data_IF_466141596553
#
_entry.id   IF_466141596553
#
_cell.length_a   1.000
_cell.length_b   1.000
_cell.length_c   1.000
_cell.angle_alpha   90.00
_cell.angle_beta   90.00
_cell.angle_gamma   90.00
#
_symmetry.space_group_name_H-M   'P 1'
#
loop_
_entity.id
_entity.type
_entity.pdbx_description
1 polymer ?
#
# COMPACT_ATOMS: atom_id res chain seq x y z
N UNK A 1 -3.52 13.64 2.95
CA UNK A 1 -4.02 13.08 1.59
C UNK A 1 -4.31 11.52 2.56
N UNK A 2 -5.98 11.46 1.69
CA UNK A 2 -6.61 9.97 2.79
C UNK A 2 -6.36 9.02 1.56
N UNK A 3 -5.96 8.12 1.95
CA UNK A 3 -5.38 6.76 0.81
C UNK A 3 -6.35 5.63 1.07
N UNK A 4 -6.70 5.00 -0.13
CA UNK A 4 -7.35 4.36 -0.43
C UNK A 4 -6.60 2.82 -0.56
N UNK A 5 -7.45 1.83 -0.74
CA UNK A 5 -7.24 0.24 -1.40
C UNK A 5 -7.25 0.66 -3.08
N UNK A 6 -5.97 0.00 -3.37
CA UNK A 6 -5.89 0.20 -4.88
C UNK A 6 -5.30 1.49 -5.22
N UNK A 7 -4.73 2.54 -4.53
CA UNK A 7 -4.09 3.50 -4.64
C UNK A 7 -2.71 3.38 -4.87
N UNK A 8 -1.93 3.95 -6.43
CA UNK A 8 -0.76 3.49 -6.77
C UNK A 8 0.18 4.73 -6.23
N UNK A 9 1.05 4.13 -5.41
CA UNK A 9 1.98 5.37 -4.78
C UNK A 9 3.25 5.66 -5.19
N UNK A 10 3.94 6.75 -5.23
CA UNK A 10 5.50 6.99 -5.57
C UNK A 10 5.77 7.30 -3.87
N UNK A 11 6.71 6.22 -3.14
CA UNK A 11 6.86 5.86 -1.96
C UNK A 11 9.01 6.81 -2.30
N UNK A 12 9.20 7.41 -1.26
CA UNK A 12 10.93 7.70 -1.23
C UNK A 12 10.72 7.70 0.51
N UNK A 13 12.20 7.77 1.04
CA UNK A 13 12.34 8.13 2.32
C UNK A 13 13.72 8.51 2.32
N UNK A 14 14.47 9.85 2.92
CA UNK A 14 15.71 10.08 2.80
C UNK A 14 16.68 8.95 3.38
N UNK A 15 18.18 8.65 3.01
CA UNK A 15 19.18 7.96 3.85
C UNK A 15 19.65 8.03 4.69
N UNK A 16 19.09 8.01 6.20
CA UNK A 16 19.32 7.94 7.34
C UNK A 16 20.13 7.55 7.98
N UNK A 17 21.44 8.02 8.32
CA UNK A 17 22.70 7.38 9.25
C UNK A 17 22.51 6.45 10.26
N UNK A 18 22.68 5.66 10.72
CA UNK A 18 22.54 4.49 11.77
C UNK A 18 23.65 3.80 11.71
N UNK A 19 23.59 2.47 13.15
CA UNK A 19 24.41 1.81 12.85
C UNK A 19 24.01 0.75 13.32
N UNK A 20 24.68 -0.48 12.34
CA UNK A 20 24.34 -2.30 12.51
C UNK A 20 24.13 -2.93 14.15
N UNK A 21 23.67 -3.40 14.63
CA UNK A 21 23.55 -3.90 15.92
C UNK A 21 23.51 -5.38 15.87
N UNK A 22 23.27 -5.75 14.52
CA UNK A 22 23.30 -7.60 14.35
C UNK A 22 23.58 -7.87 13.28
N UNK A 23 23.86 -9.21 12.58
CA UNK A 23 23.42 -9.80 11.52
C UNK A 23 23.06 -11.06 11.93
N UNK A 24 22.64 -11.75 10.74
CA UNK A 24 22.59 -13.12 10.96
C UNK A 24 22.37 -13.56 9.50
N UNK A 25 22.07 -15.09 8.95
CA UNK A 25 22.08 -15.49 7.82
C UNK A 25 21.12 -15.10 6.92
N UNK A 26 20.23 -14.06 7.31
CA UNK A 26 18.90 -13.61 6.90
C UNK A 26 18.94 -12.32 6.45
N UNK A 27 19.00 -11.92 7.91
CA UNK A 27 18.64 -10.47 8.06
C UNK A 27 19.91 -9.16 8.53
N UNK A 28 20.08 -8.01 8.51
CA UNK A 28 20.63 -6.98 8.90
C UNK A 28 19.87 -6.19 10.12
N UNK A 29 20.17 -6.24 11.71
CA UNK A 29 19.43 -5.34 12.16
C UNK A 29 20.17 -4.14 12.48
N UNK A 30 19.85 -3.03 12.18
CA UNK A 30 20.05 -1.99 12.91
C UNK A 30 19.15 -1.13 13.72
N UNK A 31 19.79 0.02 14.28
CA UNK A 31 19.38 0.54 15.39
C UNK A 31 18.26 1.81 14.48
N UNK A 32 16.95 1.46 14.63
CA UNK A 32 16.02 2.30 13.93
C UNK A 32 16.15 3.67 13.99
N UNK A 33 16.48 4.57 13.03
CA UNK A 33 16.68 5.80 13.22
C UNK A 33 15.43 7.32 13.76
N UNK A 34 14.21 6.60 13.35
CA UNK A 34 12.85 6.91 13.47
C UNK A 34 12.05 7.01 14.20
N UNK A 35 12.07 6.18 15.54
CA UNK A 35 11.44 5.87 16.26
C UNK A 35 12.41 5.81 17.51
N UNK A 36 11.03 6.03 18.64
CA UNK A 36 12.02 6.29 20.23
C UNK A 36 11.09 4.92 20.47
N UNK A 37 11.52 3.95 21.46
CA UNK A 37 10.93 3.27 22.22
C UNK A 37 9.66 3.76 23.27
N UNK A 38 8.97 3.00 23.14
CA UNK A 38 7.62 3.38 23.86
C UNK A 38 7.19 2.76 25.28
N UNK A 39 7.67 3.70 26.48
CA UNK A 39 8.11 3.55 27.48
C UNK A 39 6.51 2.94 28.44
N UNK A 40 5.60 3.20 28.09
CA UNK A 40 4.04 3.50 28.40
C UNK A 40 3.22 2.25 27.59
N UNK A 41 4.06 1.14 26.91
CA UNK A 41 3.43 0.36 25.91
C UNK A 41 3.22 -0.62 26.95
N UNK A 42 2.21 -1.04 26.98
CA UNK A 42 2.04 -2.45 28.16
C UNK A 42 1.84 -3.56 27.64
N UNK A 43 1.42 -3.27 26.30
CA UNK A 43 1.16 -5.03 25.57
C UNK A 43 2.23 -5.24 24.48
N UNK A 44 3.37 -4.35 24.08
CA UNK A 44 4.45 -4.35 23.29
C UNK A 44 5.98 -3.72 23.48
N UNK A 45 6.96 -4.67 23.57
CA UNK A 45 8.18 -3.92 24.02
C UNK A 45 9.22 -4.12 22.28
N UNK A 46 9.03 -3.11 21.78
CA UNK A 46 10.26 -2.78 21.23
C UNK A 46 11.37 -2.12 21.70
N UNK A 47 12.82 -2.87 21.15
CA UNK A 47 14.29 -3.25 21.65
C UNK A 47 14.82 -1.56 20.96
N UNK A 48 14.56 -1.10 19.92
CA UNK A 48 15.09 0.12 19.35
C UNK A 48 15.33 -0.59 17.85
N UNK A 49 15.45 -1.58 17.52
CA UNK A 49 15.98 -1.66 16.33
C UNK A 49 14.83 -2.56 15.41
N UNK A 50 16.02 -2.05 13.90
CA UNK A 50 14.41 -3.57 12.82
C UNK A 50 15.56 -4.11 12.44
N UNK A 51 15.05 -5.36 11.94
CA UNK A 51 16.03 -6.41 10.79
C UNK A 51 14.95 -6.13 9.52
N UNK A 52 16.41 -6.21 8.71
CA UNK A 52 16.22 -5.52 7.05
C UNK A 52 16.48 -7.20 6.36
N UNK A 53 15.90 -7.62 5.25
CA UNK A 53 16.33 -8.94 4.65
C UNK A 53 17.75 -8.72 3.91
N UNK A 54 18.70 -9.48 3.99
CA UNK A 54 20.06 -9.65 3.55
C UNK A 54 20.04 -9.26 1.77
N UNK A 55 18.97 -10.62 1.71
CA UNK A 55 19.03 -11.82 0.13
C UNK A 55 17.76 -11.15 -0.78
N UNK A 56 17.11 -10.34 -0.03
CA UNK A 56 15.56 -9.77 -1.21
C UNK A 56 16.51 -8.45 -1.38
N UNK A 57 16.68 -7.97 -3.01
CA UNK A 57 17.02 -7.29 -3.94
C UNK A 57 16.41 -6.35 -3.77
N UNK A 58 14.88 -6.76 -3.71
CA UNK A 58 13.65 -5.25 -3.55
C UNK A 58 13.06 -5.14 -2.63
N UNK A 59 13.81 -5.69 -1.33
CA UNK A 59 13.45 -5.09 0.17
C UNK A 59 13.19 -3.66 -0.27
N UNK A 60 11.87 -3.21 0.61
CA UNK A 60 11.09 -2.02 0.73
C UNK A 60 12.36 -0.79 1.18
N UNK A 61 13.06 -1.22 2.16
CA UNK A 61 13.89 -0.25 3.07
C UNK A 61 15.32 -1.01 2.65
N UNK A 62 16.64 -0.33 2.44
CA UNK A 62 17.43 -0.06 2.08
C UNK A 62 18.60 0.28 2.67
N UNK A 63 19.62 -0.22 2.76
CA UNK A 63 20.89 0.32 3.03
C UNK A 63 22.30 0.81 1.78
N UNK A 64 22.51 1.86 3.18
CA UNK A 64 23.74 1.91 2.33
C UNK A 64 25.35 1.82 2.98
N UNK A 65 25.76 1.47 3.16
CA UNK A 65 26.38 0.33 1.92
C UNK A 65 25.31 -1.14 1.58
N UNK A 66 24.82 -1.83 0.74
CA UNK A 66 23.95 -3.19 0.70
C UNK A 66 24.04 -3.92 1.91
N UNK A 67 23.08 -4.05 2.50
CA UNK A 67 23.02 -5.11 3.43
C UNK A 67 23.59 -6.30 3.47
N UNK A 68 24.19 -7.18 2.29
CA UNK A 68 25.19 -8.32 2.28
C UNK A 68 26.68 -7.43 2.56
N UNK A 69 26.65 -6.16 2.71
CA UNK A 69 28.58 -6.12 3.26
C UNK A 69 28.46 -5.09 4.41
N UNK A 70 27.23 -5.24 5.45
CA UNK A 70 27.72 -4.59 6.50
C UNK A 70 27.88 -5.79 7.59
N UNK A 71 28.57 -5.32 8.32
CA UNK A 71 29.28 -5.89 9.73
C UNK A 71 28.45 -5.49 11.32
N UNK A 72 28.54 -6.14 12.55
CA UNK A 72 27.91 -5.48 13.28
C UNK A 72 28.66 -4.53 14.08
N UNK A 73 28.50 -3.14 14.19
CA UNK A 73 29.20 -1.99 14.55
C UNK A 73 29.36 -1.09 13.45
N UNK A 74 29.45 -1.34 12.35
CA UNK A 74 29.13 -0.64 11.11
C UNK A 74 28.15 0.49 10.97
N UNK A 75 28.95 1.53 10.63
CA UNK A 75 27.78 3.10 10.08
C UNK A 75 27.16 2.53 9.12
N UNK A 76 25.96 2.66 8.89
CA UNK A 76 25.60 2.55 7.29
C UNK A 76 24.14 3.94 7.21
N UNK A 77 23.32 3.69 6.19
CA UNK A 77 22.54 4.61 5.77
C UNK A 77 21.17 3.95 5.57
N UNK A 78 19.98 4.14 6.34
CA UNK A 78 18.67 3.33 5.34
C UNK A 78 17.73 4.11 5.20
N UNK A 79 16.82 3.73 4.52
CA UNK A 79 15.95 4.70 3.65
C UNK A 79 15.17 3.95 2.78
N UNK A 80 14.40 4.53 1.68
CA UNK A 80 13.77 4.34 0.71
C UNK A 80 14.10 4.57 -0.74
N UNK A 81 14.82 3.98 -1.32
CA UNK A 81 14.83 4.83 -2.89
C UNK A 81 13.79 4.85 -3.19
N UNK A 82 13.41 5.99 -4.12
CA UNK A 82 12.06 6.15 -5.37
C UNK A 82 11.78 5.05 -5.80
N UNK A 83 10.36 4.67 -5.53
CA UNK A 83 10.12 3.45 -5.93
C UNK A 83 8.55 3.23 -6.20
N UNK A 84 7.68 2.71 -6.71
CA UNK A 84 6.35 2.38 -6.84
C UNK A 84 6.00 1.17 -6.08
N UNK A 85 4.77 1.95 -4.81
CA UNK A 85 3.93 0.59 -4.48
C UNK A 85 2.77 0.89 -4.78
N UNK A 86 1.61 -0.10 -4.49
CA UNK A 86 0.48 -0.18 -4.48
C UNK A 86 -0.32 -0.55 -3.05
N UNK A 87 -1.41 0.13 -2.74
CA UNK A 87 -2.08 -0.29 -1.26
C UNK A 87 -3.21 -1.06 -1.33
N UNK A 88 -2.45 -2.38 -0.78
CA UNK A 88 -3.95 -3.68 -0.74
C UNK A 88 -5.03 -3.58 0.61
N UNK A 89 -4.45 -2.97 1.53
CA UNK A 89 -5.29 -2.19 2.65
C UNK A 89 -4.93 -1.62 3.26
N UNK A 90 -6.04 -0.58 4.02
CA UNK A 90 -6.05 0.59 4.95
C UNK A 90 -6.63 -0.01 5.92
N UNK A 91 -5.38 0.37 6.83
CA UNK A 91 -6.43 0.17 8.81
C UNK A 91 -6.04 1.36 9.35
N UNK A 92 -7.48 2.35 9.63
CA UNK A 92 -7.44 3.16 10.67
C UNK A 92 -7.36 2.63 12.08
N UNK A 93 -6.71 3.21 12.91
CA UNK A 93 -6.23 3.22 14.33
C UNK A 93 -7.12 4.80 15.27
N UNK A 94 -8.11 4.42 15.86
CA UNK A 94 -8.78 5.15 16.89
C UNK A 94 -9.33 4.91 18.42
N UNK A 95 -8.24 4.55 19.55
CA UNK A 95 -7.33 5.36 19.84
C UNK A 95 -5.83 5.23 19.15
N UNK A 96 -4.88 5.61 18.66
CA UNK A 96 -3.54 5.28 17.97
C UNK A 96 -3.31 3.57 18.40
N UNK A 97 -2.67 3.14 17.60
CA UNK A 97 -2.12 1.53 18.04
C UNK A 97 -0.84 1.46 18.84
N UNK A 98 -0.85 0.92 19.61
CA UNK A 98 0.14 0.56 20.54
C UNK A 98 1.60 -0.34 19.95
N UNK A 99 2.45 -0.14 19.27
CA UNK A 99 3.18 -0.67 18.58
C UNK A 99 4.84 -1.18 19.77
N UNK A 100 4.71 -0.42 20.56
CA UNK A 100 6.00 -0.74 21.49
C UNK A 100 6.97 0.82 21.45
N UNK A 101 6.95 1.53 20.44
CA UNK A 101 7.23 2.33 19.84
C UNK A 101 6.59 3.70 19.38
N UNK A 102 7.20 4.75 19.42
CA UNK A 102 6.64 6.47 19.38
C UNK A 102 7.18 7.03 18.04
N UNK A 103 6.22 7.75 17.34
CA UNK A 103 4.75 8.25 17.53
C UNK A 103 4.01 6.88 17.11
N UNK A 104 3.02 6.52 18.16
CA UNK A 104 2.05 5.39 18.02
C UNK A 104 1.12 5.86 16.95
N UNK A 105 1.22 4.90 15.96
CA UNK A 105 0.67 4.83 14.35
C UNK A 105 -1.05 4.80 14.28
N UNK A 106 -1.87 5.96 13.79
CA UNK A 106 -3.07 5.83 13.98
C UNK A 106 -3.81 5.63 12.30
N UNK A 107 -2.45 5.24 11.27
CA UNK A 107 -2.95 4.25 10.23
C UNK A 107 -1.91 3.58 9.96
N UNK A 108 -2.00 2.43 9.36
CA UNK A 108 -1.37 1.27 8.61
C UNK A 108 -2.12 1.16 7.23
N UNK A 109 -0.72 1.59 5.85
CA UNK A 109 -1.24 0.69 4.87
C UNK A 109 -0.56 -0.66 4.76
N UNK A 110 -1.00 -1.71 4.25
CA UNK A 110 -0.40 -2.79 3.49
C UNK A 110 -0.12 -2.23 1.92
N UNK A 111 1.46 -2.52 1.58
CA UNK A 111 1.99 -2.01 0.56
C UNK A 111 1.99 -3.64 -0.27
N UNK A 112 1.89 -3.82 -1.54
CA UNK A 112 2.97 -4.50 -2.66
C UNK A 112 3.61 -3.62 -3.32
N UNK A 113 4.70 -4.68 -3.56
CA UNK A 113 5.60 -4.03 -4.74
C UNK A 113 5.15 -3.50 -6.52
N UNK A 114 5.70 -2.62 -7.08
CA UNK A 114 5.80 -2.62 -8.24
C UNK A 114 5.77 -4.33 -9.11
N UNK A 115 4.95 -4.62 -9.88
CA UNK A 115 4.90 -5.78 -10.80
C UNK A 115 4.54 -7.47 -9.28
N UNK A 116 3.85 -6.90 -8.43
CA UNK A 116 3.26 -7.78 -7.26
C UNK A 116 1.81 -7.87 -7.72
N UNK A 117 1.16 -8.87 -8.15
CA UNK A 117 -0.33 -8.72 -7.87
C UNK A 117 -1.69 -8.93 -6.61
N UNK A 118 -1.84 -8.30 -6.31
CA UNK A 118 -2.71 -8.98 -5.15
C UNK A 118 -3.06 -10.68 -4.97
N UNK A 119 -2.59 -11.84 -4.15
CA UNK A 119 -3.02 -12.75 -3.94
C UNK A 119 -4.00 -13.08 -3.07
N UNK A 120 -5.50 -13.24 -3.45
CA UNK A 120 -6.54 -13.65 -2.07
C UNK A 120 -6.17 -14.81 -1.52
N UNK A 121 -5.43 -15.68 -1.89
CA UNK A 121 -4.85 -17.14 -1.20
C UNK A 121 -3.60 -17.07 0.06
N UNK A 122 -2.73 -15.85 -0.32
CA UNK A 122 -2.14 -15.68 0.43
C UNK A 122 -2.19 -14.95 1.73
N UNK A 123 -2.00 -15.59 2.75
CA UNK A 123 -2.54 -15.53 4.51
C UNK A 123 -1.72 -13.96 4.98
N UNK A 124 -0.23 -13.64 4.52
CA UNK A 124 1.03 -13.16 4.71
C UNK A 124 1.29 -12.42 3.24
N UNK A 125 0.69 -11.33 2.60
CA UNK A 125 1.30 -10.57 1.64
C UNK A 125 1.41 -9.14 1.77
N UNK A 126 2.93 -8.69 1.04
CA UNK A 126 3.24 -7.42 1.41
C UNK A 126 3.50 -7.26 2.52
N UNK A 127 3.99 -5.73 3.10
CA UNK A 127 4.84 -4.79 3.63
C UNK A 127 3.73 -4.03 4.25
N UNK A 128 3.56 -3.68 5.73
CA UNK A 128 3.06 -2.85 6.28
C UNK A 128 3.96 -1.05 5.92
N UNK A 129 3.60 0.10 5.89
CA UNK A 129 3.87 1.10 6.48
C UNK A 129 2.68 1.96 6.68
N UNK A 130 3.53 2.75 7.80
CA UNK A 130 2.60 3.59 9.26
C UNK A 130 2.91 4.95 8.74
N UNK A 131 2.13 5.81 7.72
CA UNK A 131 2.26 6.87 7.32
C UNK A 131 2.05 7.93 8.56
N UNK A 132 2.98 8.64 9.03
CA UNK A 132 2.92 9.09 9.95
C UNK A 132 3.20 8.61 11.64
N UNK A 133 3.72 7.67 11.65
CA UNK A 133 4.17 6.42 12.15
C UNK A 133 5.91 7.10 12.16
N UNK A 134 6.60 8.50 12.28
CA UNK A 134 7.69 8.90 12.85
C UNK A 134 8.55 8.43 11.13
N UNK A 135 8.55 7.81 10.55
CA UNK A 135 9.37 6.94 9.10
C UNK A 135 8.88 8.20 8.50
N UNK A 136 9.93 9.33 7.70
CA UNK A 136 9.93 10.19 6.82
C UNK A 136 9.50 10.05 5.15
N UNK A 137 8.72 9.53 5.37
CA UNK A 137 8.18 9.06 4.10
C UNK A 137 7.47 10.68 3.19
N UNK A 138 8.14 10.18 1.77
CA UNK A 138 7.81 11.06 0.57
C UNK A 138 6.77 9.96 0.20
N UNK A 139 5.13 10.33 0.11
CA UNK A 139 4.04 9.44 -0.45
C UNK A 139 3.43 10.37 -1.41
N UNK A 140 3.38 10.16 -3.02
CA UNK A 140 2.73 10.59 -3.87
C UNK A 140 1.79 9.52 -4.96
N UNK A 141 0.50 10.34 -4.98
CA UNK A 141 -0.24 9.63 -5.52
C UNK A 141 0.00 9.59 -7.37
N UNK A 142 0.18 8.26 -7.64
CA UNK A 142 0.21 8.41 -9.23
C UNK A 142 -0.89 7.90 -9.64
N UNK A 143 -1.82 7.08 -9.14
CA UNK A 143 -3.07 6.32 -9.64
C UNK A 143 -4.04 6.03 -8.93
N UNK A 144 -5.07 6.09 -8.76
CA UNK A 144 -6.41 6.12 -7.99
C UNK A 144 -7.28 5.31 -8.91
N UNK A 145 -7.38 4.15 -8.92
CA UNK A 145 -8.77 3.09 -9.81
C UNK A 145 -9.97 3.98 -9.26
N UNK A 146 -11.14 3.83 -9.92
CA UNK A 146 -12.55 4.44 -9.73
C UNK A 146 -12.35 5.56 -8.77
N UNK A 147 -11.39 6.91 -9.45
CA UNK A 147 -11.56 8.41 -8.27
C UNK A 147 -12.68 8.81 -8.24
N UNK A 148 -13.64 8.68 -9.00
CA UNK A 148 -15.13 9.00 -9.22
C UNK A 148 -16.00 7.92 -8.19
N UNK A 149 -15.55 7.65 -7.65
CA UNK A 149 -16.47 6.30 -6.45
C UNK A 149 -15.86 6.73 -5.15
N UNK A 150 -17.02 6.46 -4.11
CA UNK A 150 -16.58 6.32 -2.73
C UNK A 150 -17.04 4.93 -1.81
N UNK A 151 -16.04 4.00 -1.47
CA UNK A 151 -16.75 2.69 -0.72
C UNK A 151 -17.81 3.10 -0.17
N UNK A 152 -19.04 1.90 -0.69
CA UNK A 152 -20.32 2.19 0.12
C UNK A 152 -21.40 2.83 -0.88
N UNK A 153 -20.94 3.36 -2.09
CA UNK A 153 -21.51 3.78 -3.27
C UNK A 153 -22.14 2.62 -4.02
N UNK A 154 -23.98 2.46 -3.92
CA UNK A 154 -24.62 2.49 -4.99
C UNK A 154 -24.92 2.37 -6.67
N UNK A 155 -24.45 1.83 -7.36
CA UNK A 155 -24.79 2.15 -8.75
C UNK A 155 -26.12 0.88 -9.73
N UNK A 156 -26.37 1.73 -9.95
CA UNK A 156 -27.28 0.96 -11.47
C UNK A 156 -26.11 0.80 -12.30
N UNK A 157 -26.21 -0.33 -13.26
CA UNK A 157 -25.12 -0.40 -14.33
C UNK A 157 -26.24 -0.05 -15.60
N UNK A 158 -25.36 -0.45 -16.79
CA UNK A 158 -26.05 -0.56 -18.34
C UNK A 158 -27.24 -1.01 -18.59
N UNK A 159 -27.52 -2.56 -18.04
CA UNK A 159 -28.07 -3.51 -17.83
C UNK A 159 -29.15 -3.24 -17.23
N UNK A 160 -29.45 -1.87 -15.93
CA UNK A 160 -30.21 -2.15 -15.30
C UNK A 160 -29.52 -3.15 -14.10
N UNK A 161 -28.79 -3.61 -13.69
CA UNK A 161 -28.38 -4.26 -12.51
C UNK A 161 -27.94 -3.19 -11.60
N UNK A 162 -28.27 -3.62 -10.53
CA UNK A 162 -27.58 -3.23 -9.23
C UNK A 162 -26.55 -3.57 -8.14
N UNK A 163 -25.61 -2.18 -8.24
CA UNK A 163 -24.12 -2.65 -7.27
C UNK A 163 -24.08 -1.90 -6.27
N UNK A 164 -23.07 -2.89 -5.47
CA UNK A 164 -22.47 -1.86 -4.65
C UNK A 164 -20.85 -1.65 -5.00
N UNK A 165 -20.05 -0.69 -4.35
CA UNK A 165 -18.60 -0.68 -4.34
C UNK A 165 -18.00 -0.32 -3.28
N UNK A 166 -17.51 -1.85 -3.05
CA UNK A 166 -16.91 -1.80 -1.97
C UNK A 166 -14.98 -1.51 -1.49
N UNK A 167 -14.88 -1.09 -3.39
CA UNK A 167 -12.89 -1.28 -3.32
C UNK A 167 -12.93 -1.57 -4.76
N UNK A 168 -11.77 -1.30 -5.06
CA UNK A 168 -11.38 -1.40 -6.57
C UNK A 168 -11.62 -2.96 -7.06
N UNK A 169 -11.52 -3.80 -6.57
CA UNK A 169 -11.71 -5.31 -6.43
C UNK A 169 -12.94 -5.91 -5.96
N UNK A 170 -13.90 -5.31 -5.42
CA UNK A 170 -14.84 -5.63 -4.63
C UNK A 170 -16.23 -4.97 -4.99
N UNK A 171 -16.61 -5.81 -5.87
CA UNK A 171 -18.15 -5.51 -6.16
C UNK A 171 -19.41 -6.42 -6.05
N UNK A 172 -20.42 -5.87 -5.52
CA UNK A 172 -21.61 -6.60 -4.97
C UNK A 172 -22.56 -6.26 -5.80
N UNK A 173 -23.13 -7.71 -6.28
CA UNK A 173 -24.62 -7.61 -6.87
C UNK A 173 -25.21 -7.68 -6.25
N UNK A 174 -26.77 -6.71 -6.07
CA UNK A 174 -27.74 -7.33 -5.76
C UNK A 174 -28.65 -8.20 -5.99
N UNK A 175 -28.59 -8.49 -6.83
CA UNK A 175 -29.28 -9.60 -7.36
C UNK A 175 -28.69 -11.47 -7.33
N UNK A 176 -27.67 -11.14 -7.08
CA UNK A 176 -26.33 -12.49 -6.67
C UNK A 176 -25.64 -12.86 -7.66
N UNK A 177 -25.68 -12.24 -8.72
CA UNK A 177 -25.21 -11.96 -9.93
C UNK A 177 -23.57 -12.10 -9.49
N UNK A 178 -22.40 -13.22 -10.35
CA UNK A 178 -21.25 -12.81 -9.95
C UNK A 178 -20.79 -11.63 -11.25
N UNK A 179 -19.57 -11.17 -10.66
CA UNK A 179 -18.87 -9.85 -12.17
C UNK A 179 -18.57 -9.10 -11.76
N UNK A 180 -18.80 -8.28 -12.38
CA UNK A 180 -18.09 -6.43 -12.48
C UNK A 180 -19.79 -5.78 -13.40
N UNK A 181 -19.98 -4.24 -12.79
CA UNK A 181 -21.19 -4.01 -13.83
C UNK A 181 -20.35 -3.42 -14.86
N UNK A 182 -21.65 -3.46 -15.89
CA UNK A 182 -21.22 -2.76 -16.94
C UNK A 182 -21.68 -1.29 -17.01
N UNK A 183 -20.64 -0.68 -17.91
CA UNK A 183 -20.49 0.21 -17.98
C UNK A 183 -21.73 1.14 -19.05
N UNK A 184 -21.98 2.29 -19.06
CA UNK A 184 -21.59 3.45 -17.87
C UNK A 184 -22.18 3.19 -16.63
N UNK A 185 -22.03 3.76 -15.77
CA UNK A 185 -22.41 3.58 -14.20
C UNK A 185 -23.38 5.04 -13.74
N UNK A 186 -24.59 4.68 -13.05
CA UNK A 186 -25.28 5.54 -12.70
C UNK A 186 -25.43 5.77 -10.90
N UNK A 187 -24.76 6.58 -10.54
CA UNK A 187 -25.07 6.48 -8.65
C UNK A 187 -26.61 6.79 -8.87
N UNK A 188 -26.86 5.85 -7.91
CA UNK A 188 -28.02 5.63 -7.51
C UNK A 188 -28.12 6.34 -5.73
N UNK A 189 -27.48 6.07 -4.86
CA UNK A 189 -26.75 6.62 -3.41
C UNK A 189 -25.74 6.71 -3.21
N UNK A 190 -24.78 7.20 -2.22
CA UNK A 190 -23.44 7.24 -2.09
C UNK A 190 -22.63 8.71 -1.80
N UNK A 191 -21.77 8.73 -1.37
CA UNK A 191 -20.74 10.07 -1.42
C UNK A 191 -20.61 10.41 -2.73
N UNK A 192 -19.93 9.79 -3.88
CA UNK A 192 -19.43 10.50 -4.70
C UNK A 192 -20.71 11.80 -5.88
N UNK A 193 -19.85 12.45 -6.37
CA UNK A 193 -20.10 13.19 -7.31
C UNK A 193 -21.36 12.44 -8.57
N UNK A 194 -22.50 12.33 -8.60
CA UNK A 194 -22.95 11.79 -9.88
C UNK A 194 -22.89 12.41 -10.80
N UNK A 195 -22.54 13.71 -11.32
CA UNK A 195 -22.41 14.64 -12.60
C UNK A 195 -20.40 13.30 -12.72
N UNK A 196 -19.68 13.39 -12.27
CA UNK A 196 -18.52 12.97 -12.09
C UNK A 196 -18.55 11.47 -12.25
N UNK A 197 -19.42 10.55 -11.76
CA UNK A 197 -19.78 9.49 -12.09
C UNK A 197 -20.22 8.73 -13.76
N UNK A 198 -21.16 9.66 -13.78
CA UNK A 198 -21.40 9.51 -15.32
C UNK A 198 -20.41 9.79 -16.16
N UNK A 199 -19.41 11.12 -15.74
CA UNK A 199 -18.33 11.40 -16.77
C UNK A 199 -17.50 10.40 -17.53
N UNK A 200 -17.40 10.26 -16.09
CA UNK A 200 -16.05 9.04 -15.82
C UNK A 200 -16.22 7.42 -16.36
N UNK A 201 -17.94 7.04 -17.02
CA UNK A 201 -17.86 5.99 -17.26
C UNK A 201 -18.72 5.86 -18.47
N UNK A 202 -19.06 7.31 -19.13
CA UNK A 202 -19.80 7.33 -20.20
C UNK A 202 -19.12 6.60 -21.51
N UNK A 203 -17.60 6.70 -21.56
CA UNK A 203 -16.45 6.10 -22.55
C UNK A 203 -15.70 5.09 -21.73
N UNK A 204 -16.02 4.00 -21.92
CA UNK A 204 -14.65 3.11 -21.35
C UNK A 204 -15.02 1.73 -20.62
N UNK A 205 -14.43 1.01 -19.86
CA UNK A 205 -15.05 0.11 -19.22
C UNK A 205 -14.46 -0.49 -17.49
N UNK A 206 -15.08 -1.04 -17.04
CA UNK A 206 -14.19 -1.44 -15.74
C UNK A 206 -12.88 -2.61 -16.27
N UNK A 207 -12.80 -3.13 -16.96
CA UNK A 207 -11.23 -3.68 -17.67
C UNK A 207 -10.45 -2.29 -17.98
N UNK A 208 -10.87 -1.34 -18.68
CA UNK A 208 -9.59 -0.31 -19.28
C UNK A 208 -9.57 -0.05 -18.18
N UNK A 209 -10.36 0.55 -17.02
CA UNK A 209 -10.06 1.15 -15.74
C UNK A 209 -9.10 -0.09 -15.10
N UNK A 210 -9.12 -1.50 -14.69
CA UNK A 210 -8.34 -2.50 -14.35
C UNK A 210 -6.84 -2.39 -15.16
N UNK A 211 -6.88 -1.66 -16.14
CA UNK A 211 -5.52 -2.32 -17.52
C UNK A 211 -4.77 -0.66 -16.95
N UNK A 212 -5.47 -0.09 -16.65
CA UNK A 212 -4.37 1.49 -16.39
C UNK A 212 -4.19 1.30 -15.13
N UNK A 213 -4.77 1.21 -14.08
CA UNK A 213 -4.22 0.28 -12.89
C UNK A 213 -3.04 -0.62 -12.61
N UNK A 214 -2.97 -1.72 -13.32
CA UNK A 214 -1.87 -2.79 -13.69
C UNK A 214 -0.86 -2.09 -14.19
N UNK A 215 -0.64 -1.32 -15.46
CA UNK A 215 -0.41 -0.19 -15.55
C UNK A 215 0.74 0.74 -14.95
N UNK A 216 -0.19 1.28 -14.16
CA UNK A 216 0.44 2.03 -12.94
C UNK A 216 1.01 1.40 -11.75
N UNK A 217 0.30 0.02 -11.30
CA UNK A 217 1.42 -0.77 -10.67
C UNK A 217 2.38 -1.51 -11.06
N UNK A 218 2.73 -1.69 -12.47
CA UNK A 218 4.22 -2.11 -12.98
C UNK A 218 3.40 -3.48 -13.03
N UNK A 219 2.28 -3.73 -13.05
CA UNK A 219 1.92 -5.47 -13.65
C UNK A 219 1.72 -5.79 -14.90
N UNK A 220 2.75 -5.14 -15.79
CA UNK A 220 2.73 -5.19 -17.20
C UNK A 220 3.25 -6.81 -17.70
N UNK A 221 2.48 -7.65 -18.47
CA UNK A 221 3.20 -8.90 -19.12
C UNK A 221 4.21 -8.04 -19.55
N UNK A 222 5.35 -8.77 -19.13
CA UNK A 222 6.99 -8.84 -19.72
C UNK A 222 6.71 -10.05 -21.01
N UNK A 223 6.16 -9.27 -22.25
CA UNK A 223 6.65 -10.14 -23.30
C UNK A 223 8.07 -10.25 -23.63
N UNK A 224 8.35 -11.65 -22.76
CA UNK A 224 9.76 -12.13 -22.44
C UNK A 224 10.66 -11.95 -24.43
N UNK A 225 10.98 -11.50 -24.31
CA UNK A 225 12.05 -11.76 -26.14
C UNK A 225 12.53 -12.66 -26.22
N UNK A 226 12.00 -14.23 -26.72
CA UNK A 226 12.75 -14.63 -27.72
C UNK A 226 13.84 -14.84 -28.04
#
# INVERSE_FOLDING_TARGET
MVYRVGDVLRISCPFTPTVVTGVDEAHVSVRWPWWEIDPDAAGSRWNGEAALGRADPDELYATDPPTLRLAPGDTCRVGIPARIIHVIEVHGYDPPQETGWLPRPSLSLLVLRAGEAPDAASEFQGTSIEPGGGVPFTLELVFRPYAFLEAGDDVADADGGAWRFDGPWTWAAYDSAGGVPAWPLTLLTGGADLAAVAAATATGSHEAEVTRWRRAAGLQYEAQPR
#
